data_IF_827412957084
#
_entry.id   IF_827412957084
#
_cell.length_a   1.000
_cell.length_b   1.000
_cell.length_c   1.000
_cell.angle_alpha   90.00
_cell.angle_beta   90.00
_cell.angle_gamma   90.00
#
_symmetry.space_group_name_H-M   'P 1'
#
loop_
_entity.id
_entity.type
_entity.pdbx_description
1 polymer ?
#
# COMPACT_ATOMS: atom_id res chain seq x y z
N UNK A 1 -11.81 14.70 2.34
CA UNK A 1 -10.81 15.22 1.72
C UNK A 1 -9.72 15.05 3.32
N UNK A 2 -8.95 13.44 3.12
CA UNK A 2 -8.12 13.38 4.36
C UNK A 2 -7.02 14.03 4.76
N UNK A 3 -6.93 15.19 5.53
CA UNK A 3 -5.65 16.03 5.65
C UNK A 3 -4.00 15.21 6.02
N UNK A 4 -3.62 15.28 4.68
CA UNK A 4 -2.53 14.52 5.01
C UNK A 4 -1.35 15.78 5.45
N UNK A 5 -1.40 16.96 6.01
CA UNK A 5 -0.66 17.57 6.75
C UNK A 5 -0.14 17.39 7.96
N UNK A 6 -0.72 16.00 8.83
CA UNK A 6 -0.36 15.40 9.63
C UNK A 6 1.27 15.72 10.23
N UNK A 7 2.09 14.93 9.20
CA UNK A 7 3.81 14.94 9.34
C UNK A 7 3.91 16.75 9.16
N UNK A 8 3.53 17.74 8.92
CA UNK A 8 4.08 18.96 8.30
C UNK A 8 3.13 19.44 9.86
N UNK A 9 2.31 19.11 10.57
CA UNK A 9 1.59 20.01 11.50
C UNK A 9 2.67 19.34 12.85
N UNK A 10 2.78 17.91 12.84
CA UNK A 10 3.81 17.30 13.87
C UNK A 10 5.60 17.58 13.86
N UNK A 11 5.74 18.83 12.97
CA UNK A 11 7.10 18.53 12.91
C UNK A 11 7.56 20.68 13.10
N UNK A 12 6.38 21.17 13.29
CA UNK A 12 5.86 22.21 14.00
C UNK A 12 6.31 22.59 15.38
N UNK A 13 5.83 21.25 16.07
CA UNK A 13 5.97 21.32 17.64
C UNK A 13 7.34 20.74 17.83
N UNK A 14 7.81 21.26 18.98
CA UNK A 14 9.20 21.77 19.81
C UNK A 14 8.77 20.33 20.67
N UNK A 15 9.14 18.99 19.45
CA UNK A 15 9.68 17.11 19.62
C UNK A 15 10.94 17.44 20.24
N UNK A 16 11.10 16.49 20.90
CA UNK A 16 12.37 15.76 21.21
C UNK A 16 13.04 15.21 20.23
N UNK A 17 14.76 15.64 19.59
CA UNK A 17 15.06 15.18 18.06
C UNK A 17 14.79 13.76 18.00
N UNK A 18 14.99 12.87 19.14
CA UNK A 18 14.97 10.94 18.88
C UNK A 18 13.48 11.30 18.47
N UNK A 19 12.33 11.72 19.14
CA UNK A 19 10.79 11.27 18.95
C UNK A 19 10.58 11.50 17.41
N UNK A 20 11.05 12.83 16.74
CA UNK A 20 11.18 13.27 15.37
C UNK A 20 11.65 12.34 14.46
N UNK A 21 12.84 11.83 14.63
CA UNK A 21 13.66 10.94 14.13
C UNK A 21 12.71 9.32 14.00
N UNK A 22 11.92 9.05 15.41
CA UNK A 22 11.33 7.83 14.86
C UNK A 22 9.80 8.06 14.29
N UNK A 23 9.48 9.24 14.32
CA UNK A 23 7.81 9.26 14.09
C UNK A 23 8.42 9.42 12.06
N UNK A 24 9.62 10.07 12.22
CA UNK A 24 9.82 10.15 10.74
C UNK A 24 10.20 8.90 9.73
N UNK A 25 10.86 8.09 10.64
CA UNK A 25 11.14 6.02 10.15
C UNK A 25 9.73 5.47 9.67
N UNK A 26 8.60 5.86 10.92
CA UNK A 26 7.74 5.27 10.80
C UNK A 26 6.62 5.34 9.77
N UNK A 27 6.91 7.25 9.35
CA UNK A 27 5.80 7.77 7.94
C UNK A 27 6.94 7.19 6.65
N UNK A 28 7.87 7.37 6.69
CA UNK A 28 8.67 6.60 5.93
C UNK A 28 8.24 5.12 5.24
N UNK A 29 8.43 4.34 6.17
CA UNK A 29 8.02 2.94 6.24
C UNK A 29 6.45 2.88 5.95
N UNK A 30 5.56 3.44 6.53
CA UNK A 30 3.89 3.32 5.96
C UNK A 30 4.11 3.98 4.46
N UNK A 31 4.53 4.69 4.36
CA UNK A 31 4.66 5.55 2.81
C UNK A 31 4.59 4.73 1.92
N UNK A 32 6.50 3.33 1.88
CA UNK A 32 7.00 2.46 1.07
C UNK A 32 6.06 1.75 1.03
N UNK A 33 5.26 1.09 2.47
CA UNK A 33 4.21 -0.03 2.36
C UNK A 33 2.98 0.10 1.37
N UNK A 34 2.56 1.53 1.35
CA UNK A 34 1.60 2.30 0.65
C UNK A 34 1.97 1.94 -1.07
N UNK A 35 2.92 2.50 -0.94
CA UNK A 35 3.47 2.13 -2.52
C UNK A 35 3.69 0.69 -2.94
N UNK A 36 4.35 0.24 -2.21
CA UNK A 36 4.55 -1.37 -2.89
C UNK A 36 3.08 -2.08 -2.37
N UNK A 37 2.11 -1.64 -1.97
CA UNK A 37 0.64 -2.29 -1.60
C UNK A 37 0.09 -1.87 -3.51
N UNK A 38 0.32 -0.94 -3.70
CA UNK A 38 -0.83 -0.26 -4.80
C UNK A 38 0.24 -0.60 -6.09
N UNK A 39 1.41 -0.60 -6.24
CA UNK A 39 2.31 -1.42 -7.33
C UNK A 39 1.90 -2.95 -7.26
N UNK A 40 1.89 -3.52 -6.26
CA UNK A 40 1.32 -5.26 -6.49
C UNK A 40 0.16 -5.17 -6.57
N UNK A 41 -0.77 -4.65 -6.31
CA UNK A 41 -2.01 -4.48 -6.74
C UNK A 41 -2.33 -4.24 -7.99
N UNK A 42 -1.81 -3.03 -8.80
CA UNK A 42 -1.77 -2.90 -10.07
C UNK A 42 -1.61 -3.77 -10.75
N UNK A 43 -0.59 -4.77 -10.31
CA UNK A 43 0.14 -5.79 -11.37
C UNK A 43 -0.67 -6.97 -11.46
N UNK A 44 -1.45 -7.10 -9.99
CA UNK A 44 -2.47 -8.10 -10.19
C UNK A 44 -4.16 -7.89 -11.07
N UNK A 45 -3.94 -6.91 -11.12
CA UNK A 45 -5.44 -6.49 -11.27
C UNK A 45 -5.17 -6.63 -13.24
N UNK A 46 -4.14 -5.82 -13.61
CA UNK A 46 -3.37 -5.90 -14.92
C UNK A 46 -3.63 -7.68 -15.58
N UNK A 47 -3.15 -8.45 -14.62
CA UNK A 47 -3.01 -9.58 -14.78
C UNK A 47 -4.10 -10.61 -15.25
N UNK A 48 -5.02 -9.93 -14.30
CA UNK A 48 -6.90 -10.23 -13.91
C UNK A 48 -7.39 -9.92 -14.90
N UNK A 49 -7.43 -9.08 -16.33
CA UNK A 49 -7.64 -8.53 -16.97
C UNK A 49 -7.11 -8.96 -18.36
N UNK A 50 -5.86 -9.50 -18.22
CA UNK A 50 -5.46 -9.90 -19.51
C UNK A 50 -5.70 -11.39 -19.25
N UNK A 51 -6.07 -12.20 -17.93
CA UNK A 51 -6.71 -13.91 -17.93
C UNK A 51 -8.35 -13.89 -18.42
N UNK A 52 -9.37 -12.30 -18.06
CA UNK A 52 -10.06 -12.01 -18.85
C UNK A 52 -10.24 -12.57 -20.06
N UNK A 53 -9.63 -11.14 -20.81
CA UNK A 53 -9.43 -11.36 -22.13
C UNK A 53 -8.90 -12.61 -22.75
N UNK A 54 -8.12 -13.43 -22.32
CA UNK A 54 -7.57 -14.45 -23.02
C UNK A 54 -8.66 -15.99 -22.48
N UNK A 55 -9.84 -15.61 -21.71
CA UNK A 55 -10.88 -16.49 -21.36
C UNK A 55 -10.05 -17.38 -20.05
N UNK A 56 -9.09 -17.46 -19.64
CA UNK A 56 -8.54 -18.25 -18.85
C UNK A 56 -8.76 -18.42 -17.78
N UNK A 57 -9.65 -18.67 -17.16
CA UNK A 57 -10.41 -19.07 -15.66
C UNK A 57 -9.84 -19.74 -14.59
N UNK A 58 -8.99 -20.66 -14.99
CA UNK A 58 -8.11 -20.94 -13.76
C UNK A 58 -7.06 -19.57 -13.76
N UNK A 59 -6.40 -19.19 -13.99
CA UNK A 59 -5.45 -18.27 -13.81
C UNK A 59 -6.22 -16.97 -13.54
N UNK A 60 -7.67 -16.80 -13.84
CA UNK A 60 -8.38 -15.36 -13.17
C UNK A 60 -8.57 -15.71 -11.31
N UNK A 61 -9.01 -17.19 -11.35
CA UNK A 61 -9.25 -17.69 -9.99
C UNK A 61 -7.92 -17.75 -9.22
N UNK A 62 -6.85 -17.94 -9.60
CA UNK A 62 -5.65 -17.65 -8.75
C UNK A 62 -5.01 -16.69 -8.68
N UNK A 63 -5.12 -15.99 -9.78
CA UNK A 63 -4.88 -14.41 -9.37
C UNK A 63 -6.15 -13.25 -8.89
N UNK A 64 -7.19 -13.95 -8.38
CA UNK A 64 -7.99 -13.26 -7.69
C UNK A 64 -7.91 -13.66 -6.22
N UNK A 65 -7.45 -14.70 -5.99
CA UNK A 65 -7.10 -14.91 -4.44
C UNK A 65 -5.73 -14.63 -4.29
N UNK A 66 -4.80 -14.11 -5.02
CA UNK A 66 -3.32 -13.64 -4.63
C UNK A 66 -3.54 -12.37 -4.59
N UNK A 67 -4.67 -11.44 -4.99
CA UNK A 67 -5.35 -10.30 -4.92
C UNK A 67 -6.27 -10.15 -3.60
N UNK A 68 -6.82 -11.16 -3.11
CA UNK A 68 -7.45 -11.32 -1.65
C UNK A 68 -6.27 -11.13 -0.48
N UNK A 69 -5.23 -11.99 -0.89
CA UNK A 69 -4.37 -12.19 0.28
C UNK A 69 -3.61 -11.19 0.18
N UNK A 70 -3.38 -10.55 -0.93
CA UNK A 70 -2.39 -8.96 -0.59
C UNK A 70 -3.14 -7.95 0.17
N UNK A 71 -4.52 -8.44 -0.26
CA UNK A 71 -5.31 -7.10 0.59
C UNK A 71 -5.70 -7.24 1.79
N UNK A 72 -5.37 -8.64 2.31
CA UNK A 72 -5.18 -8.96 4.16
C UNK A 72 -4.07 -8.73 4.26
N UNK A 73 -2.57 -9.23 3.84
CA UNK A 73 -1.76 -8.09 4.61
C UNK A 73 -1.01 -6.92 4.51
N UNK A 74 -2.22 -6.22 4.01
CA UNK A 74 -1.88 -4.73 3.65
C UNK A 74 -3.05 -4.38 4.51
N UNK A 75 -4.00 -4.66 5.12
CA UNK A 75 -5.01 -4.47 5.77
C UNK A 75 -4.39 -4.02 7.29
N UNK A 76 -4.03 -3.38 7.71
CA UNK A 76 -3.69 -2.54 8.92
C UNK A 76 -4.27 -1.56 9.47
#
# INVERSE_FOLDING_TARGET
MENNNYFAEMMKSPMPREQVKNATAAYIDNLLNDILFKQEKQKLMKAIDQSLDEGNRQLFIELSAKLNELEKKFKH
#
